data_IF_116309592772
#
_entry.id   IF_116309592772
#
_cell.length_a   1.000
_cell.length_b   1.000
_cell.length_c   1.000
_cell.angle_alpha   90.00
_cell.angle_beta   90.00
_cell.angle_gamma   90.00
#
_symmetry.space_group_name_H-M   'P 1'
#
loop_
_entity.id
_entity.type
_entity.pdbx_description
1 polymer ?
#
# COMPACT_ATOMS: atom_id res chain seq x y z
N UNK A 1 75.75 5.21 -20.96
CA UNK A 1 74.62 4.42 -19.54
C UNK A 1 73.12 4.90 -19.97
N UNK A 2 72.54 4.28 -19.70
CA UNK A 2 71.37 3.83 -20.14
C UNK A 2 70.13 3.71 -19.37
N UNK A 3 69.33 4.59 -18.64
CA UNK A 3 68.64 5.15 -17.75
C UNK A 3 67.11 4.43 -18.32
N UNK A 4 66.52 3.02 -17.58
CA UNK A 4 65.55 1.94 -17.86
C UNK A 4 64.03 3.09 -17.37
N UNK A 5 63.60 3.85 -17.74
CA UNK A 5 62.08 3.62 -17.19
C UNK A 5 60.93 3.41 -17.39
N UNK A 6 60.60 2.07 -15.97
CA UNK A 6 59.48 1.23 -15.99
C UNK A 6 58.40 2.21 -16.11
N UNK A 7 57.16 1.57 -17.15
CA UNK A 7 56.43 2.38 -16.91
C UNK A 7 55.02 1.80 -16.12
N UNK A 8 54.94 1.80 -14.78
CA UNK A 8 53.68 1.25 -13.91
C UNK A 8 52.39 2.07 -14.76
N UNK A 9 51.41 0.98 -14.94
CA UNK A 9 50.18 1.50 -15.54
C UNK A 9 49.27 1.46 -13.78
N UNK A 10 48.63 2.49 -13.81
CA UNK A 10 47.45 2.08 -12.90
C UNK A 10 46.37 1.18 -12.76
N UNK A 11 46.04 0.32 -11.82
CA UNK A 11 44.49 -0.20 -11.93
C UNK A 11 43.60 -0.11 -12.30
N UNK A 12 42.98 -0.42 -13.75
CA UNK A 12 41.71 -0.15 -13.80
C UNK A 12 40.60 -0.19 -13.12
N UNK A 13 39.78 0.95 -12.56
CA UNK A 13 38.56 0.80 -11.67
C UNK A 13 37.67 0.06 -12.60
N UNK A 14 37.23 -0.98 -11.97
CA UNK A 14 36.21 -1.35 -12.19
C UNK A 14 34.66 0.03 -11.96
N UNK A 15 34.32 -0.16 -13.25
CA UNK A 15 33.06 0.33 -13.61
C UNK A 15 32.15 -0.25 -12.58
N UNK A 16 31.60 0.45 -11.65
CA UNK A 16 30.42 -0.08 -10.87
C UNK A 16 29.25 0.19 -12.19
N UNK A 17 28.56 -0.42 -13.01
CA UNK A 17 27.24 -0.12 -13.78
C UNK A 17 26.48 0.74 -12.63
N UNK A 18 25.99 1.45 -12.91
CA UNK A 18 25.30 2.64 -12.58
C UNK A 18 24.15 2.04 -13.28
N UNK A 19 22.90 1.57 -12.66
CA UNK A 19 21.41 1.59 -13.61
C UNK A 19 21.23 2.72 -14.17
N UNK A 20 20.85 2.42 -15.18
CA UNK A 20 20.31 3.73 -15.69
C UNK A 20 19.17 4.66 -15.34
N UNK A 21 18.90 5.68 -14.78
CA UNK A 21 18.26 6.37 -14.48
C UNK A 21 16.80 6.31 -14.92
N UNK A 22 16.52 5.96 -15.80
CA UNK A 22 15.19 5.33 -16.24
C UNK A 22 14.83 3.77 -15.62
N UNK A 23 16.09 3.31 -15.63
CA UNK A 23 15.58 1.32 -14.60
C UNK A 23 15.34 1.46 -13.33
N UNK A 24 15.82 3.01 -12.78
CA UNK A 24 15.62 3.32 -11.44
C UNK A 24 13.76 4.29 -11.44
N UNK A 25 13.43 4.58 -12.53
CA UNK A 25 12.33 5.19 -12.11
C UNK A 25 11.29 4.28 -12.38
N UNK A 26 11.44 3.15 -12.95
CA UNK A 26 10.09 1.57 -13.27
C UNK A 26 10.37 1.04 -11.73
N UNK A 27 10.42 1.20 -10.73
CA UNK A 27 10.43 0.24 -9.78
C UNK A 27 8.82 0.61 -8.98
N UNK A 28 8.03 0.05 -9.70
CA UNK A 28 6.17 0.24 -8.88
C UNK A 28 6.59 0.02 -7.79
N UNK A 29 6.31 1.06 -7.08
CA UNK A 29 5.83 0.94 -5.43
C UNK A 29 4.93 0.29 -4.83
N UNK A 30 5.12 -0.78 -4.72
CA UNK A 30 4.34 -1.82 -4.09
C UNK A 30 3.77 -1.44 -2.86
N UNK A 31 2.25 -1.03 -3.23
CA UNK A 31 0.77 -0.56 -2.38
C UNK A 31 -0.13 -0.98 -2.30
N UNK A 32 -0.46 -1.18 -1.16
CA UNK A 32 -1.75 -1.48 -0.52
C UNK A 32 -2.71 -0.02 -0.41
N UNK A 33 -3.79 -0.65 -0.60
CA UNK A 33 -4.83 0.53 0.00
C UNK A 33 -6.35 -0.02 1.16
N UNK A 34 -6.39 0.23 1.42
CA UNK A 34 -7.96 -0.23 2.29
C UNK A 34 -8.80 0.79 2.65
N UNK A 35 -9.99 0.70 1.80
CA UNK A 35 -11.24 1.73 2.13
C UNK A 35 -11.84 1.35 2.76
N UNK A 36 -12.44 1.87 3.95
CA UNK A 36 -14.04 1.59 4.64
C UNK A 36 -14.40 2.86 4.69
N UNK A 37 -15.68 2.62 3.76
CA UNK A 37 -16.90 3.58 3.39
C UNK A 37 -17.96 3.11 4.48
N UNK A 38 -18.20 4.40 5.18
CA UNK A 38 -19.63 4.15 6.44
C UNK A 38 -20.84 4.76 5.41
N UNK A 39 -20.49 5.40 4.35
CA UNK A 39 -22.07 5.79 3.90
C UNK A 39 -21.95 7.55 3.64
N UNK A 40 -21.11 7.79 4.40
CA UNK A 40 -21.17 9.66 5.18
C UNK A 40 -20.04 10.90 4.09
N UNK A 41 -20.24 9.92 2.78
CA UNK A 41 -19.27 11.10 2.09
C UNK A 41 -17.49 10.81 2.91
N UNK A 42 -17.11 10.62 3.53
CA UNK A 42 -16.10 10.16 4.26
C UNK A 42 -16.05 8.56 4.47
N UNK A 43 -14.52 8.13 4.21
CA UNK A 43 -14.02 7.10 4.65
C UNK A 43 -12.75 7.28 5.19
N UNK A 44 -12.51 5.99 6.43
CA UNK A 44 -11.41 5.69 6.47
C UNK A 44 -10.52 5.10 5.61
N UNK A 45 -9.28 5.53 5.39
CA UNK A 45 -8.37 4.85 4.63
C UNK A 45 -7.15 4.39 4.82
N UNK A 46 -6.33 3.27 5.44
CA UNK A 46 -5.36 2.45 5.47
C UNK A 46 -4.42 2.19 4.13
N UNK A 47 -3.71 3.00 4.07
CA UNK A 47 -2.37 3.55 2.96
C UNK A 47 -1.15 2.57 3.72
N UNK A 48 -1.12 1.26 2.98
CA UNK A 48 0.60 0.70 3.13
C UNK A 48 1.63 0.92 1.83
N UNK A 49 2.67 1.32 1.71
CA UNK A 49 3.51 1.56 0.43
C UNK A 49 4.67 1.72 1.27
N UNK A 50 5.19 0.66 0.96
CA UNK A 50 6.63 0.02 0.65
C UNK A 50 6.70 -0.14 2.58
N UNK A 51 7.80 0.45 3.02
CA UNK A 51 7.37 0.74 4.47
C UNK A 51 6.79 1.37 5.71
N UNK A 52 5.69 2.32 4.87
CA UNK A 52 5.22 3.51 5.24
C UNK A 52 3.88 2.92 5.67
N UNK A 53 3.07 2.74 6.60
CA UNK A 53 1.47 3.39 7.03
C UNK A 53 0.98 4.23 6.97
N UNK A 54 -0.06 4.97 6.55
CA UNK A 54 -0.25 6.19 6.32
C UNK A 54 -2.34 5.43 6.76
N UNK A 55 -2.74 6.92 7.72
CA UNK A 55 -4.11 5.69 8.23
C UNK A 55 -4.44 7.35 8.28
N UNK A 56 -5.59 7.38 7.84
CA UNK A 56 -6.81 9.12 7.87
C UNK A 56 -8.13 8.98 7.46
N UNK A 57 -8.99 10.16 7.36
CA UNK A 57 -9.97 10.28 7.02
C UNK A 57 -9.92 10.70 5.74
N UNK A 58 -10.66 10.51 4.71
CA UNK A 58 -10.78 11.38 3.42
C UNK A 58 -12.00 10.48 2.58
N UNK A 59 -11.52 11.37 1.44
CA UNK A 59 -12.60 10.69 0.07
C UNK A 59 -11.77 9.92 -1.05
N UNK A 60 -12.15 8.80 -1.93
CA UNK A 60 -11.83 8.54 -2.72
C UNK A 60 -13.11 7.82 -3.49
N UNK A 61 -12.94 7.89 -4.70
CA UNK A 61 -13.87 7.41 -5.76
C UNK A 61 -13.64 6.23 -5.70
N UNK A 62 -14.40 5.36 -5.49
CA UNK A 62 -14.45 3.54 -4.95
C UNK A 62 -15.08 3.09 -6.70
N UNK A 63 -16.22 3.57 -6.96
CA UNK A 63 -16.00 2.76 -8.60
C UNK A 63 -15.17 2.81 -9.52
N UNK A 64 -14.02 3.70 -9.26
CA UNK A 64 -13.16 3.23 -10.17
C UNK A 64 -12.16 2.00 -10.16
N UNK A 65 -12.06 1.20 -10.99
CA UNK A 65 -11.09 -0.14 -10.95
C UNK A 65 -9.81 0.36 -10.62
N UNK A 66 -8.75 1.60 -11.01
CA UNK A 66 -7.91 2.20 -10.60
C UNK A 66 -7.74 3.09 -9.64
N UNK A 67 -6.69 3.28 -9.02
CA UNK A 67 -6.95 4.71 -8.30
C UNK A 67 -4.96 5.11 -8.36
N UNK A 68 -4.89 6.19 -8.07
CA UNK A 68 -3.47 6.67 -8.14
C UNK A 68 -2.97 7.41 -6.45
N UNK A 69 -1.59 7.28 -6.30
CA UNK A 69 -1.68 7.42 -5.02
C UNK A 69 -2.01 9.54 -4.51
N UNK A 70 -2.16 10.27 -6.13
CA UNK A 70 -3.07 11.49 -5.54
C UNK A 70 -4.81 11.20 -5.45
N UNK A 71 -5.55 10.38 -5.85
CA UNK A 71 -6.76 10.33 -5.79
C UNK A 71 -7.44 9.88 -4.17
N UNK A 72 -6.42 9.89 -3.46
CA UNK A 72 -6.81 9.88 -2.12
C UNK A 72 -6.74 11.49 -1.54
N UNK A 73 -8.03 12.06 -1.16
CA UNK A 73 -8.17 13.33 -0.97
C UNK A 73 -8.62 13.34 0.98
N UNK A 74 -7.25 13.50 1.24
CA UNK A 74 -7.57 13.60 2.90
C UNK A 74 -8.21 14.87 3.36
N UNK A 75 -9.07 14.35 4.67
CA UNK A 75 -9.64 15.49 5.04
C UNK A 75 -8.79 15.99 6.26
N UNK A 76 -8.51 17.58 6.13
CA UNK A 76 -7.55 18.01 7.07
C UNK A 76 -8.11 18.51 8.80
N UNK A 77 -9.64 17.90 8.47
CA UNK A 77 -10.00 18.08 9.72
C UNK A 77 -9.94 17.09 10.70
N UNK A 78 -8.89 16.46 10.51
CA UNK A 78 -8.60 14.99 11.13
C UNK A 78 -7.14 14.83 11.05
N UNK A 79 -6.68 14.07 12.04
CA UNK A 79 -5.10 13.91 11.66
C UNK A 79 -4.79 12.77 11.05
N UNK A 80 -4.03 12.99 10.38
CA UNK A 80 -3.12 12.06 9.07
C UNK A 80 -2.29 11.20 9.92
N UNK A 81 -2.13 10.09 10.52
CA UNK A 81 -1.37 9.51 11.19
C UNK A 81 -0.55 8.43 10.27
N UNK A 82 1.25 8.39 10.38
CA UNK A 82 2.33 7.96 9.62
C UNK A 82 2.93 6.98 10.90
N UNK A 83 3.30 5.46 10.55
CA UNK A 83 3.86 4.64 11.05
C UNK A 83 4.89 4.20 10.41
N UNK A 84 5.82 3.77 10.32
CA UNK A 84 6.97 3.14 9.88
C UNK A 84 7.01 1.45 10.29
N UNK A 85 6.30 0.53 9.13
CA UNK A 85 6.00 -1.11 8.98
C UNK A 85 7.45 -1.73 9.67
N UNK A 86 7.23 -2.78 10.86
CA UNK A 86 8.83 -3.34 10.94
C UNK A 86 9.25 -4.24 9.78
N UNK A 87 10.19 -5.14 9.70
CA UNK A 87 10.48 -5.95 8.64
C UNK A 87 9.25 -7.33 8.63
N UNK A 88 8.94 -7.64 9.94
CA UNK A 88 8.03 -8.68 9.32
C UNK A 88 6.42 -8.54 8.90
N UNK A 89 5.96 -6.85 9.43
CA UNK A 89 4.83 -6.27 8.84
C UNK A 89 5.08 -6.02 7.10
N UNK A 90 6.53 -5.60 6.36
CA UNK A 90 6.64 -5.59 5.70
C UNK A 90 6.83 -6.84 4.49
N UNK A 91 7.42 -7.68 5.15
CA UNK A 91 6.77 -9.01 4.16
C UNK A 91 5.88 -9.51 4.27
N UNK A 92 5.29 -9.23 5.00
CA UNK A 92 3.39 -9.69 5.08
C UNK A 92 2.56 -9.11 3.89
N UNK A 93 3.03 -7.65 3.48
CA UNK A 93 2.80 -6.83 2.82
C UNK A 93 2.88 -7.02 1.61
N UNK A 94 4.08 -7.67 1.39
CA UNK A 94 5.13 -8.47 -0.03
C UNK A 94 4.27 -9.56 -0.63
N UNK A 95 4.13 -10.15 0.43
CA UNK A 95 3.17 -11.46 0.55
C UNK A 95 1.70 -11.72 -0.22
N UNK A 96 0.94 -10.73 0.66
CA UNK A 96 -0.14 -10.28 0.27
C UNK A 96 -0.37 -9.67 -1.25
N UNK A 97 0.69 -8.69 -1.63
CA UNK A 97 0.62 -8.00 -2.98
C UNK A 97 0.65 -9.36 -3.75
N UNK A 98 1.51 -9.83 -3.94
CA UNK A 98 2.56 -10.78 -4.69
C UNK A 98 0.82 -12.35 -4.91
N UNK A 99 0.05 -12.10 -3.50
CA UNK A 99 -1.02 -13.20 -3.92
C UNK A 99 -2.36 -12.30 -4.42
N UNK A 100 -2.67 -11.37 -4.29
CA UNK A 100 -3.50 -10.12 -4.63
C UNK A 100 -3.85 -9.44 -6.23
N UNK A 101 -2.39 -8.92 -6.23
CA UNK A 101 -2.01 -8.53 -7.86
C UNK A 101 -2.92 -9.10 -9.12
N UNK A 102 -3.38 -10.36 -9.29
CA UNK A 102 -4.44 -10.80 -9.53
C UNK A 102 -5.25 -10.84 -9.99
N UNK A 103 -6.38 -10.61 -8.34
CA UNK A 103 -7.12 -11.18 -7.74
C UNK A 103 -8.41 -10.58 -8.38
N UNK A 104 -9.80 -10.75 -8.77
CA UNK A 104 -10.50 -9.54 -8.49
C UNK A 104 -11.96 -10.34 -8.03
N UNK A 105 -12.66 -9.82 -7.07
CA UNK A 105 -13.54 -10.18 -6.06
C UNK A 105 -14.43 -8.73 -5.85
N UNK A 106 -16.05 -9.31 -6.21
CA UNK A 106 -16.98 -8.31 -6.16
C UNK A 106 -18.09 -9.11 -5.02
N UNK A 107 -18.95 -8.85 -3.79
CA UNK A 107 -19.86 -8.88 -3.01
C UNK A 107 -20.78 -8.02 -4.11
N UNK A 108 -21.60 -8.45 -4.82
CA UNK A 108 -22.67 -7.77 -5.47
C UNK A 108 -24.02 -7.64 -4.68
N UNK A 109 -24.27 -8.00 -3.42
CA UNK A 109 -25.17 -8.12 -2.41
C UNK A 109 -24.75 -6.14 -1.59
N UNK A 110 -25.86 -6.07 -1.89
CA UNK A 110 -26.35 -4.34 -0.82
C UNK A 110 -26.48 -4.75 0.58
N UNK A 111 -25.88 -3.97 1.14
CA UNK A 111 -25.79 -4.32 3.06
C UNK A 111 -26.50 -2.87 3.41
N UNK A 112 -27.46 -2.84 3.67
CA UNK A 112 -27.95 -1.20 4.25
C UNK A 112 -27.00 -1.02 5.62
N UNK A 113 -27.00 -0.12 6.11
CA UNK A 113 -26.36 0.74 7.10
C UNK A 113 -25.01 0.18 7.37
N UNK A 114 -24.40 -0.35 6.71
CA UNK A 114 -22.89 -1.17 6.81
C UNK A 114 -21.69 -0.75 6.27
N UNK A 115 -20.58 -0.68 6.83
CA UNK A 115 -19.45 -0.06 6.35
C UNK A 115 -18.93 -1.53 5.17
N UNK A 116 -18.82 -0.61 3.71
CA UNK A 116 -18.22 -1.07 2.29
C UNK A 116 -16.61 -0.76 2.47
N UNK A 117 -16.31 -1.97 1.92
CA UNK A 117 -14.51 -2.43 2.22
C UNK A 117 -14.21 -2.51 0.34
N UNK A 118 -13.41 -1.77 0.21
CA UNK A 118 -12.68 -1.52 -1.15
C UNK A 118 -11.40 -1.66 -1.09
N UNK A 119 -10.94 -2.77 -1.43
CA UNK A 119 -9.50 -2.60 -1.30
C UNK A 119 -8.42 -2.63 -2.76
N UNK A 120 -7.60 -2.07 -2.83
CA UNK A 120 -6.56 -2.12 -4.26
C UNK A 120 -5.11 -2.29 -3.36
N UNK A 121 -4.87 -3.20 -4.48
CA UNK A 121 -3.21 -3.74 -4.59
C UNK A 121 -2.53 -3.08 -6.06
N UNK A 122 -1.46 -2.41 -5.70
CA UNK A 122 -0.25 -1.81 -6.62
C UNK A 122 -1.53 -0.73 -7.76
N UNK A 123 -2.36 -0.54 -7.21
CA UNK A 123 -3.41 0.92 -7.67
C UNK A 123 -4.31 0.58 -8.09
N UNK A 124 -4.85 -1.22 -8.36
CA UNK A 124 -5.71 -1.91 -9.05
C UNK A 124 -7.04 -2.55 -7.74
N UNK A 125 -8.32 -2.36 -8.29
CA UNK A 125 -9.43 -3.05 -7.26
C UNK A 125 -9.48 -4.06 -7.26
N UNK A 126 -8.83 -4.70 -6.08
CA UNK A 126 -9.00 -6.34 -6.24
C UNK A 126 -9.65 -6.73 -5.55
N UNK A 127 -10.91 -6.41 -4.53
CA UNK A 127 -11.83 -6.97 -3.93
C UNK A 127 -12.87 -5.56 -3.13
N UNK A 128 -13.99 -5.91 -3.58
CA UNK A 128 -14.84 -4.88 -2.64
C UNK A 128 -16.43 -5.84 -2.04
N UNK A 129 -16.79 -4.77 -1.12
CA UNK A 129 -18.07 -5.40 -0.65
C UNK A 129 -18.22 -5.35 0.96
N UNK A 130 -19.14 -5.89 1.43
CA UNK A 130 -19.47 -5.33 3.23
C UNK A 130 -18.88 -6.07 4.06
N UNK A 131 -18.24 -5.40 5.44
CA UNK A 131 -18.08 -5.93 6.35
C UNK A 131 -19.11 -7.24 6.63
N UNK A 132 -20.31 -6.60 7.40
CA UNK A 132 -20.97 -7.82 7.49
C UNK A 132 -20.86 -9.10 7.08
N UNK A 133 -20.57 -8.85 5.67
CA UNK A 133 -20.23 -10.21 4.73
C UNK A 133 -18.51 -10.81 4.28
N UNK A 134 -18.18 -10.37 5.28
CA UNK A 134 -16.48 -10.78 5.34
C UNK A 134 -16.67 -12.14 4.76
N UNK A 135 -16.91 -13.04 5.75
CA UNK A 135 -16.71 -14.02 5.49
C UNK A 135 -17.13 -14.90 4.19
N UNK A 136 -17.70 -13.94 3.50
CA UNK A 136 -17.67 -14.47 2.04
C UNK A 136 -16.34 -14.37 1.20
N UNK A 137 -15.46 -13.38 1.68
CA UNK A 137 -14.21 -13.25 0.82
C UNK A 137 -13.37 -14.17 1.00
N UNK A 138 -12.69 -14.06 -0.28
CA UNK A 138 -11.57 -15.03 -0.46
C UNK A 138 -10.74 -14.99 0.74
N UNK A 139 -9.91 -16.40 1.93
CA UNK A 139 -9.44 -15.69 2.51
C UNK A 139 -8.21 -15.16 2.47
N UNK A 140 -7.67 -15.14 1.89
CA UNK A 140 -6.48 -14.09 1.74
C UNK A 140 -6.76 -13.06 1.44
N UNK A 141 -7.95 -12.58 1.51
CA UNK A 141 -8.72 -10.94 1.27
C UNK A 141 -8.62 -10.62 2.69
N UNK A 142 -9.50 -11.64 2.91
CA UNK A 142 -9.89 -11.73 4.66
C UNK A 142 -8.75 -11.32 5.37
N UNK A 143 -7.50 -12.33 5.53
CA UNK A 143 -6.62 -12.50 6.23
C UNK A 143 -5.69 -11.03 6.08
N UNK A 144 -5.69 -10.18 4.68
CA UNK A 144 -5.20 -8.95 4.61
C UNK A 144 -5.68 -7.75 4.96
N UNK A 145 -7.20 -7.46 4.70
CA UNK A 145 -8.07 -6.22 5.69
C UNK A 145 -7.80 -6.58 7.42
N UNK A 146 -7.90 -7.61 7.91
CA UNK A 146 -7.93 -8.07 9.24
C UNK A 146 -6.30 -7.83 9.43
N UNK A 147 -5.74 -7.56 9.50
CA UNK A 147 -3.92 -7.33 9.32
C UNK A 147 -4.17 -5.59 8.72
N UNK A 148 -3.93 -5.47 8.27
CA UNK A 148 -4.23 -4.09 7.63
C UNK A 148 -4.59 -3.16 9.08
N UNK A 149 -6.33 -3.66 9.07
CA UNK A 149 -6.67 -3.18 10.24
C UNK A 149 -6.41 -2.99 11.65
N UNK A 150 -5.52 -3.81 11.81
CA UNK A 150 -4.88 -4.37 12.92
C UNK A 150 -3.72 -3.40 13.44
N UNK A 151 -3.10 -3.08 11.84
CA UNK A 151 -1.93 -2.36 12.26
C UNK A 151 -2.54 -1.04 12.67
N UNK A 152 -3.54 -0.14 12.19
CA UNK A 152 -4.07 0.80 12.17
C UNK A 152 -4.77 1.17 13.52
N UNK A 153 -5.18 0.21 13.96
CA UNK A 153 -6.39 0.22 15.07
C UNK A 153 -5.86 0.63 16.80
N UNK A 154 -4.34 0.74 16.87
CA UNK A 154 -3.67 1.32 18.09
C UNK A 154 -3.64 2.43 17.89
N UNK A 155 -3.13 2.88 16.36
CA UNK A 155 -3.37 4.81 15.98
C UNK A 155 -4.87 5.29 16.56
N UNK A 156 -5.65 4.45 15.61
CA UNK A 156 -7.63 5.05 15.69
C UNK A 156 -7.63 5.56 17.06
N UNK A 157 -7.42 4.47 17.98
CA UNK A 157 -7.49 4.40 19.30
C UNK A 157 -7.29 5.67 19.96
N UNK A 158 -5.75 6.06 19.75
CA UNK A 158 -4.60 6.97 20.44
C UNK A 158 -5.36 8.25 20.07
N UNK A 159 -5.60 8.76 18.95
CA UNK A 159 -5.82 10.13 18.59
C UNK A 159 -6.98 10.26 18.45
N UNK A 160 -8.14 9.40 17.75
CA UNK A 160 -9.91 9.60 17.65
C UNK A 160 -10.41 9.38 18.88
N UNK A 161 -9.97 9.63 19.77
CA UNK A 161 -10.59 8.84 21.43
C UNK A 161 -11.46 8.02 21.53
N UNK A 162 -11.55 6.94 21.70
CA UNK A 162 -12.47 6.14 21.71
C UNK A 162 -13.48 5.84 23.39
#
# INVERSE_FOLDING_TARGET
MISSCSNTQPPKNKTINSLSLHEQQNMEKKSMILIMDFGDSESQIIKCCDSLLTYGVGYVETANKTISEGDVAWNSAYPIIRKRLGAAQQKTIQVAISKLENTSYRDSVIVKDNVEYTLYVNNHKVASGYKARIKNFPADIQTTIKQMRSWASPLYHKEYGA
#
